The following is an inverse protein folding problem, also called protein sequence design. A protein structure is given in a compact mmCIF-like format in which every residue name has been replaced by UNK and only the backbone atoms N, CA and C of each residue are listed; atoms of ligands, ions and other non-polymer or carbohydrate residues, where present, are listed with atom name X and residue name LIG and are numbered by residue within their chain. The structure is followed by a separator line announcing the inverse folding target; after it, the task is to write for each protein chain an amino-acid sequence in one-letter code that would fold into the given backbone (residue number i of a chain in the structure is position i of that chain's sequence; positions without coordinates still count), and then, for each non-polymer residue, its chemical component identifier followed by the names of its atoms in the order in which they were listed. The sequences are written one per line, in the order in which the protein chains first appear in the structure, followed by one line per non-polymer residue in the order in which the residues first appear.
data_IF_308079749513
#
_entry.id   IF_308079749513
#
_cell.length_a   1.000
_cell.length_b   1.000
_cell.length_c   1.000
_cell.angle_alpha   90.00
_cell.angle_beta   90.00
_cell.angle_gamma   90.00
#
_symmetry.space_group_name_H-M   'P 1'
#
loop_
_entity.id
_entity.type
_entity.pdbx_description
1 polymer ?
#
# COMPACT_ATOMS: atom_id res chain seq x y z
N UNK A 1 19.63 14.15 -33.72
CA UNK A 1 18.36 14.01 -34.64
C UNK A 1 17.79 13.10 -33.21
N UNK A 2 16.84 13.89 -32.62
CA UNK A 2 15.57 12.90 -31.44
C UNK A 2 15.43 11.39 -32.08
N UNK A 3 16.05 10.74 -30.92
CA UNK A 3 14.88 9.19 -31.10
C UNK A 3 13.06 9.90 -31.02
N UNK A 4 12.91 10.31 -30.79
CA UNK A 4 11.23 10.58 -30.59
C UNK A 4 10.29 10.68 -32.36
N UNK A 5 9.24 9.89 -32.45
CA UNK A 5 8.49 9.95 -34.11
C UNK A 5 8.46 11.54 -34.41
N UNK A 6 8.68 11.88 -35.86
CA UNK A 6 8.25 13.82 -36.33
C UNK A 6 6.91 13.50 -35.70
N UNK A 7 6.20 12.40 -35.75
CA UNK A 7 4.48 12.31 -36.01
C UNK A 7 3.97 13.23 -34.75
N UNK A 8 5.03 13.14 -33.79
CA UNK A 8 4.56 13.73 -32.19
C UNK A 8 4.19 15.17 -32.36
N UNK A 9 4.69 15.50 -33.39
CA UNK A 9 4.73 17.60 -33.18
C UNK A 9 3.23 17.48 -33.79
N UNK A 10 2.96 16.47 -34.96
CA UNK A 10 1.16 16.84 -35.44
C UNK A 10 0.24 16.35 -34.24
N UNK A 11 0.82 15.03 -33.56
CA UNK A 11 -0.40 15.33 -32.25
C UNK A 11 -0.23 15.82 -31.30
N UNK A 12 0.56 16.42 -31.23
CA UNK A 12 0.78 18.03 -29.99
C UNK A 12 -0.31 18.92 -30.63
N UNK A 13 0.16 18.99 -31.34
CA UNK A 13 -0.69 20.46 -32.72
C UNK A 13 -1.86 19.76 -32.53
N UNK A 14 -2.77 18.86 -32.76
CA UNK A 14 -3.66 18.33 -32.81
C UNK A 14 -4.65 19.06 -31.39
N UNK A 15 -3.89 19.03 -30.26
CA UNK A 15 -4.44 18.86 -29.12
C UNK A 15 -3.74 20.56 -28.50
N UNK A 16 -3.07 20.99 -28.88
CA UNK A 16 -2.23 22.57 -28.07
C UNK A 16 -1.67 23.49 -29.13
N UNK A 17 -2.23 24.32 -28.95
CA UNK A 17 -1.25 25.56 -29.76
C UNK A 17 0.36 25.92 -29.38
N UNK A 18 1.47 25.35 -30.29
CA UNK A 18 2.25 25.18 -29.91
C UNK A 18 2.75 26.38 -30.46
N UNK A 19 3.79 27.28 -29.83
CA UNK A 19 4.30 28.46 -29.97
C UNK A 19 5.64 28.18 -30.20
N UNK A 20 6.62 27.18 -29.62
CA UNK A 20 8.41 26.54 -29.92
C UNK A 20 8.38 25.60 -29.69
N UNK A 21 9.22 24.75 -30.42
CA UNK A 21 9.70 23.75 -30.37
C UNK A 21 11.24 23.50 -30.61
N UNK A 22 11.82 22.64 -29.26
CA UNK A 22 12.92 22.43 -29.14
C UNK A 22 13.39 20.79 -28.77
N UNK A 23 14.29 20.63 -29.54
CA UNK A 23 14.31 19.07 -29.64
C UNK A 23 15.85 18.43 -28.18
N UNK A 24 15.54 17.56 -28.26
CA UNK A 24 16.51 17.12 -26.94
C UNK A 24 17.30 15.83 -27.66
N UNK A 25 17.91 15.17 -27.33
CA UNK A 25 18.68 13.44 -27.84
C UNK A 25 17.15 12.70 -27.42
N UNK A 26 16.94 12.93 -26.05
CA UNK A 26 16.21 11.66 -25.68
C UNK A 26 14.68 11.99 -25.52
N UNK A 27 14.13 13.55 -26.20
CA UNK A 27 13.09 14.20 -25.87
C UNK A 27 12.83 15.32 -26.39
N UNK A 28 10.90 15.71 -26.59
CA UNK A 28 10.60 17.11 -27.64
C UNK A 28 9.89 17.93 -26.62
N UNK A 29 10.76 19.26 -26.61
CA UNK A 29 9.95 20.00 -25.19
C UNK A 29 9.14 21.09 -26.59
N UNK A 30 8.07 21.44 -26.47
CA UNK A 30 6.75 22.41 -26.75
C UNK A 30 6.47 23.65 -25.92
N UNK A 31 6.89 24.53 -26.07
CA UNK A 31 6.33 25.65 -25.72
C UNK A 31 5.19 25.81 -26.04
N UNK A 32 3.45 26.13 -25.12
CA UNK A 32 2.62 26.08 -25.20
C UNK A 32 1.62 27.86 -25.35
N UNK A 33 0.27 28.13 -26.13
CA UNK A 33 0.25 28.81 -25.39
C UNK A 33 -0.72 28.90 -24.73
N UNK A 34 -1.16 30.03 -23.67
CA UNK A 34 -1.95 29.62 -22.42
C UNK A 34 -3.21 29.32 -22.39
N UNK A 35 -3.33 28.47 -21.47
CA UNK A 35 -4.57 27.76 -22.01
C UNK A 35 -5.47 27.67 -20.39
N UNK A 36 -7.08 27.36 -19.74
CA UNK A 36 -7.55 27.43 -18.88
C UNK A 36 -6.70 25.96 -17.96
N UNK A 37 -7.19 25.59 -16.72
CA UNK A 37 -6.68 24.95 -16.46
C UNK A 37 -7.44 23.68 -16.62
N UNK A 38 -8.70 23.57 -16.69
CA UNK A 38 -9.91 22.42 -17.19
C UNK A 38 -9.79 22.29 -18.28
N UNK A 39 -9.44 22.79 -19.21
CA UNK A 39 -9.47 22.51 -20.99
C UNK A 39 -7.58 21.63 -20.94
N UNK A 40 -6.91 22.44 -20.28
CA UNK A 40 -5.63 21.55 -20.65
C UNK A 40 -5.20 20.08 -19.99
N UNK A 41 -6.41 20.11 -18.96
CA UNK A 41 -6.30 18.78 -18.40
C UNK A 41 -7.15 17.28 -19.43
N UNK A 42 -8.27 18.17 -20.31
CA UNK A 42 -8.71 17.49 -20.84
C UNK A 42 -7.72 16.99 -22.44
N UNK A 43 -7.47 18.01 -22.67
CA UNK A 43 -6.40 18.10 -23.50
C UNK A 43 -5.26 17.20 -23.77
N UNK A 44 -4.54 17.46 -22.30
CA UNK A 44 -4.03 16.63 -21.87
C UNK A 44 -3.77 15.01 -21.43
N UNK A 45 -5.18 14.44 -21.17
CA UNK A 45 -5.20 12.75 -21.06
C UNK A 45 -5.80 12.69 -22.49
N UNK A 46 -6.13 13.29 -23.56
CA UNK A 46 -6.54 12.90 -24.86
C UNK A 46 -4.95 12.71 -25.44
N UNK A 47 -4.28 13.59 -25.37
CA UNK A 47 -2.96 13.85 -26.13
C UNK A 47 -2.17 12.04 -25.27
N UNK A 48 -2.15 12.14 -24.13
CA UNK A 48 -1.18 10.67 -23.50
C UNK A 48 -2.15 9.23 -24.36
N UNK A 49 -3.36 9.17 -24.24
CA UNK A 49 -3.82 8.32 -24.30
C UNK A 49 -3.68 8.01 -26.36
N UNK A 50 -3.07 9.04 -27.38
CA UNK A 50 -2.05 8.37 -28.39
C UNK A 50 -1.17 8.45 -28.17
N UNK A 51 -0.40 9.02 -27.35
CA UNK A 51 0.98 8.56 -27.37
C UNK A 51 1.65 7.27 -26.03
N UNK A 52 0.64 7.67 -25.23
CA UNK A 52 1.20 5.89 -24.68
C UNK A 52 0.95 4.92 -25.49
N UNK A 53 0.72 4.21 -26.69
CA UNK A 53 0.49 2.87 -27.13
C UNK A 53 1.68 2.66 -28.40
N UNK A 54 2.67 4.19 -28.40
CA UNK A 54 3.53 4.16 -28.85
C UNK A 54 5.02 4.74 -28.29
N UNK A 55 4.66 4.04 -26.52
CA UNK A 55 6.02 4.04 -25.41
C UNK A 55 6.13 5.72 -25.59
N UNK A 56 5.41 6.77 -25.73
CA UNK A 56 5.58 7.90 -25.18
C UNK A 56 4.65 8.33 -24.63
N UNK A 57 5.73 9.20 -23.49
CA UNK A 57 5.16 9.77 -22.49
C UNK A 57 5.02 11.38 -22.43
N UNK A 58 4.01 12.21 -22.33
CA UNK A 58 4.28 13.74 -22.08
C UNK A 58 3.84 14.11 -21.04
N UNK A 59 4.80 15.24 -20.80
CA UNK A 59 4.39 15.87 -19.18
C UNK A 59 4.36 17.02 -19.55
N UNK A 60 3.08 17.83 -19.01
CA UNK A 60 2.53 19.29 -19.10
C UNK A 60 3.31 19.83 -17.46
N UNK A 61 3.71 20.90 -17.39
CA UNK A 61 4.02 21.72 -16.57
C UNK A 61 4.54 23.51 -16.82
N UNK A 62 4.66 24.69 -16.14
CA UNK A 62 4.34 25.80 -15.77
C UNK A 62 5.95 25.71 -15.15
N UNK A 63 6.53 26.55 -16.34
CA UNK A 63 8.28 27.30 -15.98
C UNK A 63 8.23 28.57 -16.60
N UNK A 64 8.11 29.11 -15.36
CA UNK A 64 7.91 30.53 -14.97
C UNK A 64 6.69 31.20 -15.49
N UNK A 65 6.41 32.03 -16.57
CA UNK A 65 4.71 32.15 -16.82
C UNK A 65 4.52 31.63 -18.41
N UNK A 66 5.18 30.39 -18.46
CA UNK A 66 5.01 29.96 -19.80
C UNK A 66 4.49 28.41 -19.54
N UNK A 67 3.51 28.01 -20.48
CA UNK A 67 3.44 26.53 -20.51
C UNK A 67 4.13 25.41 -21.11
N UNK A 68 4.57 24.82 -20.78
CA UNK A 68 5.58 23.72 -21.50
C UNK A 68 4.98 22.31 -21.51
N UNK A 69 5.40 21.68 -22.53
CA UNK A 69 5.05 20.24 -22.60
C UNK A 69 6.28 19.26 -22.70
N UNK A 70 6.92 18.40 -22.70
CA UNK A 70 8.07 18.12 -22.72
C UNK A 70 7.31 16.18 -23.11
N UNK A 71 7.46 15.37 -24.06
CA UNK A 71 7.65 14.12 -24.55
C UNK A 71 8.86 13.49 -24.53
N UNK A 72 8.89 12.32 -24.14
CA UNK A 72 10.08 11.67 -23.40
C UNK A 72 9.71 10.23 -24.39
N UNK A 73 10.48 9.22 -24.85
CA UNK A 73 10.42 8.14 -24.93
C UNK A 73 10.63 7.16 -23.54
N UNK A 74 9.41 7.00 -23.10
CA UNK A 74 9.20 5.85 -22.00
C UNK A 74 10.43 4.84 -21.94
N UNK A 75 11.20 4.69 -20.91
CA UNK A 75 12.29 3.61 -20.75
C UNK A 75 12.15 2.51 -21.13
N UNK A 76 12.51 1.41 -21.91
CA UNK A 76 11.98 0.06 -22.36
C UNK A 76 11.70 -0.35 -20.60
N UNK A 77 10.41 -1.22 -20.59
CA UNK A 77 9.75 -1.09 -19.30
C UNK A 77 10.50 -2.57 -18.97
N UNK A 78 10.62 -2.61 -17.17
CA UNK A 78 11.23 -3.32 -17.00
C UNK A 78 9.69 -4.87 -17.12
N UNK A 79 10.09 -6.02 -17.10
CA UNK A 79 9.42 -6.63 -17.68
C UNK A 79 9.26 -7.19 -15.74
N UNK A 80 7.59 -6.76 -15.44
CA UNK A 80 7.22 -6.85 -14.02
C UNK A 80 7.89 -8.54 -13.36
N UNK A 81 7.98 -8.71 -12.35
CA UNK A 81 8.07 -10.13 -12.09
C UNK A 81 7.27 -10.87 -12.10
N UNK A 82 7.55 -11.69 -13.31
CA UNK A 82 6.91 -13.08 -13.91
C UNK A 82 6.15 -13.73 -13.15
N UNK A 83 4.68 -13.95 -13.78
CA UNK A 83 3.34 -14.35 -12.88
C UNK A 83 3.77 -15.46 -12.25
N UNK A 84 4.93 -16.46 -12.33
CA UNK A 84 5.48 -17.16 -11.73
C UNK A 84 5.76 -16.81 -10.30
N UNK A 85 6.81 -15.70 -9.97
CA UNK A 85 7.33 -14.94 -8.93
C UNK A 85 5.75 -14.70 -7.92
N UNK A 86 5.20 -14.03 -8.92
CA UNK A 86 3.86 -12.82 -8.05
C UNK A 86 3.29 -14.16 -7.11
N UNK A 87 3.31 -15.65 -8.14
CA UNK A 87 2.85 -16.62 -7.59
C UNK A 87 3.05 -17.04 -6.04
N UNK A 88 4.72 -17.37 -6.41
CA UNK A 88 5.04 -18.11 -5.61
C UNK A 88 5.06 -17.20 -4.09
N UNK A 89 4.98 -15.85 -4.37
CA UNK A 89 5.24 -15.39 -3.15
C UNK A 89 3.75 -14.62 -2.17
N UNK A 90 2.82 -15.38 -3.18
CA UNK A 90 1.62 -15.34 -2.57
C UNK A 90 1.36 -16.11 -2.16
N UNK A 91 1.51 -17.46 -2.34
CA UNK A 91 1.56 -19.28 -1.57
C UNK A 91 2.19 -19.12 -0.49
N UNK A 92 3.47 -18.26 -0.75
CA UNK A 92 4.43 -18.09 0.49
C UNK A 92 4.04 -17.38 1.68
N UNK A 93 3.48 -16.11 1.36
CA UNK A 93 3.09 -15.24 2.54
C UNK A 93 1.44 -16.01 2.99
N UNK A 94 0.73 -16.83 1.78
CA UNK A 94 -0.27 -17.56 2.75
C UNK A 94 0.49 -18.66 4.10
N UNK A 95 1.20 -19.42 3.40
CA UNK A 95 1.65 -20.32 4.21
C UNK A 95 2.64 -19.39 5.59
N UNK A 96 3.05 -18.39 5.28
CA UNK A 96 3.61 -17.84 6.91
C UNK A 96 2.51 -17.00 7.45
N UNK A 97 1.24 -16.61 6.80
CA UNK A 97 -0.05 -16.47 7.93
C UNK A 97 -0.11 -17.79 8.28
N UNK A 98 -0.71 -18.27 7.71
CA UNK A 98 -0.84 -19.91 8.67
C UNK A 98 -0.26 -20.13 9.61
N UNK A 99 1.29 -20.45 9.36
CA UNK A 99 2.29 -21.15 10.25
C UNK A 99 2.39 -19.49 11.38
N UNK A 100 2.08 -18.41 11.47
CA UNK A 100 1.72 -17.28 12.15
C UNK A 100 0.41 -17.28 12.98
N UNK A 101 -0.77 -18.08 12.48
CA UNK A 101 -1.85 -18.21 13.34
C UNK A 101 -1.70 -19.64 13.91
N UNK A 102 -0.58 -20.37 13.88
CA UNK A 102 -0.54 -21.30 14.41
C UNK A 102 0.28 -21.14 15.31
N UNK A 103 1.43 -20.37 15.68
CA UNK A 103 1.99 -20.21 16.46
C UNK A 103 1.20 -18.92 17.97
N UNK A 104 0.44 -18.34 17.27
CA UNK A 104 -0.10 -17.23 17.90
C UNK A 104 -1.27 -18.50 18.90
N UNK A 105 -1.73 -19.11 18.30
CA UNK A 105 -3.09 -20.50 18.70
C UNK A 105 -2.27 -21.04 19.44
N UNK A 106 -1.50 -21.76 19.42
CA UNK A 106 -0.88 -22.49 20.53
C UNK A 106 -0.32 -21.01 21.80
N UNK A 107 0.00 -20.09 21.47
CA UNK A 107 0.25 -19.33 22.84
C UNK A 107 -0.56 -18.99 23.71
N UNK A 108 -1.73 -18.49 22.66
CA UNK A 108 -3.11 -18.14 23.30
C UNK A 108 -3.52 -19.23 24.24
N UNK A 109 -3.40 -20.32 23.42
CA UNK A 109 -4.20 -21.76 24.52
C UNK A 109 -3.65 -22.16 25.28
N UNK A 110 -2.19 -22.13 25.44
CA UNK A 110 -1.18 -22.31 26.48
C UNK A 110 -1.60 -21.76 27.98
N UNK A 111 -2.00 -19.89 27.86
CA UNK A 111 -2.16 -19.07 28.72
C UNK A 111 -3.85 -19.65 29.28
N UNK A 112 -4.58 -19.95 27.95
CA UNK A 112 -5.86 -20.10 28.36
C UNK A 112 -6.12 -21.09 29.17
N UNK A 113 -5.51 -22.61 29.18
CA UNK A 113 -5.19 -23.68 29.80
C UNK A 113 -5.26 -23.25 31.32
N UNK A 114 -3.83 -22.65 31.60
CA UNK A 114 -3.39 -21.85 32.52
C UNK A 114 -4.72 -21.31 33.82
N UNK A 115 -5.64 -20.31 33.25
CA UNK A 115 -6.42 -19.59 33.36
C UNK A 115 -7.82 -20.70 33.35
N UNK A 116 -7.53 -21.80 32.73
CA UNK A 116 -8.86 -22.98 33.48
C UNK A 116 -9.85 -22.84 32.15
N UNK A 117 -9.62 -22.14 30.82
CA UNK A 117 -10.18 -22.14 29.91
C UNK A 117 -9.35 -23.06 28.60
N UNK A 118 -10.40 -23.37 27.96
CA UNK A 118 -9.77 -24.39 26.90
C UNK A 118 -9.85 -23.74 25.36
N UNK A 119 -9.61 -23.81 24.37
CA UNK A 119 -9.94 -23.63 23.06
C UNK A 119 -9.45 -24.42 22.25
N UNK A 120 -9.86 -24.60 20.93
CA UNK A 120 -9.47 -25.64 20.18
C UNK A 120 -8.30 -24.58 19.12
N UNK A 121 -7.13 -25.74 19.08
CA UNK A 121 -5.74 -24.76 17.90
C UNK A 121 -6.04 -24.56 17.10
N UNK A 122 -6.45 -25.60 16.28
CA UNK A 122 -7.31 -25.25 14.76
C UNK A 122 -8.12 -24.15 14.66
N UNK A 123 -9.09 -24.13 15.75
CA UNK A 123 -9.88 -22.75 15.73
C UNK A 123 -8.98 -21.50 15.94
N UNK A 124 -8.54 -21.84 16.81
CA UNK A 124 -7.26 -19.96 16.88
C UNK A 124 -6.77 -19.94 15.72
N UNK A 125 -5.84 -20.81 14.91
CA UNK A 125 -5.02 -21.02 14.23
C UNK A 125 -6.03 -20.23 12.74
N UNK A 126 -7.03 -20.96 12.13
CA UNK A 126 -8.00 -20.72 11.55
C UNK A 126 -8.42 -19.15 11.58
N UNK A 127 -8.95 -19.01 12.99
CA UNK A 127 -9.57 -17.24 13.05
C UNK A 127 -8.45 -16.35 13.06
N UNK A 128 -7.40 -16.36 13.43
CA UNK A 128 -5.90 -15.46 13.18
C UNK A 128 -5.60 -14.84 11.72
N UNK A 129 -5.50 -16.49 10.94
CA UNK A 129 -5.18 -16.28 10.01
C UNK A 129 -6.15 -15.88 8.52
N UNK A 130 -7.39 -16.48 8.50
CA UNK A 130 -8.42 -15.59 8.49
C UNK A 130 -8.36 -14.15 8.63
N UNK A 131 -8.62 -13.82 9.54
CA UNK A 131 -8.33 -12.10 9.62
C UNK A 131 -7.46 -11.18 9.06
N UNK A 132 -5.98 -11.83 9.15
CA UNK A 132 -5.12 -11.32 8.37
C UNK A 132 -5.63 -11.64 6.82
N UNK A 133 -5.62 -12.73 6.09
CA UNK A 133 -6.18 -12.88 4.80
C UNK A 133 -7.34 -11.92 4.57
N UNK A 134 -8.39 -11.79 5.24
CA UNK A 134 -9.60 -10.97 5.17
C UNK A 134 -8.75 -9.52 4.57
N UNK A 135 -8.06 -9.06 5.87
CA UNK A 135 -7.34 -7.29 5.26
C UNK A 135 -7.07 -7.22 4.42
N UNK A 136 -6.16 -8.54 4.03
CA UNK A 136 -5.17 -8.01 3.01
C UNK A 136 -5.94 -8.30 1.44
N UNK A 137 -7.47 -8.65 1.40
CA UNK A 137 -8.11 -9.08 0.40
C UNK A 137 -9.20 -7.62 0.04
N UNK A 138 -9.47 -7.01 1.50
CA UNK A 138 -10.02 -6.32 1.36
C UNK A 138 -9.36 -4.62 1.04
N UNK A 139 -7.53 -4.89 1.45
CA UNK A 139 -6.69 -3.82 0.98
C UNK A 139 -6.64 -4.08 -0.31
N UNK A 140 -6.73 -5.08 -0.83
CA UNK A 140 -6.32 -5.16 -2.24
C UNK A 140 -7.72 -4.95 -3.07
N UNK A 141 -9.07 -5.10 -2.33
CA UNK A 141 -10.33 -4.75 -3.18
C UNK A 141 -10.11 -3.28 -3.21
N UNK A 142 -9.44 -2.51 -2.37
CA UNK A 142 -9.53 -1.31 -2.51
C UNK A 142 -8.55 -0.59 -3.59
N UNK A 143 -7.43 -1.21 -4.04
CA UNK A 143 -7.30 -0.84 -5.31
C UNK A 143 -7.44 -1.28 -6.43
N UNK A 144 -8.10 -2.38 -6.22
CA UNK A 144 -9.11 -3.28 -7.83
C UNK A 144 -10.19 -2.16 -8.12
N UNK A 145 -10.52 -1.46 -7.03
CA UNK A 145 -11.36 -0.75 -7.51
C UNK A 145 -11.34 0.37 -7.56
N UNK A 146 -10.28 1.15 -7.62
CA UNK A 146 -9.61 2.22 -8.09
C UNK A 146 -8.89 2.29 -9.65
N UNK A 147 -8.38 1.02 -9.79
CA UNK A 147 -7.61 0.56 -11.22
C UNK A 147 -8.81 0.05 -11.91
N UNK A 148 -9.85 -0.30 -11.41
CA UNK A 148 -10.74 -0.42 -12.47
C UNK A 148 -11.57 0.91 -12.70
N UNK A 149 -11.95 1.40 -12.15
CA UNK A 149 -12.55 3.06 -12.58
C UNK A 149 -11.78 3.68 -13.53
N UNK A 150 -10.29 3.54 -13.72
CA UNK A 150 -8.84 4.02 -14.46
C UNK A 150 -9.00 3.39 -15.70
N UNK A 151 -9.10 1.94 -15.78
CA UNK A 151 -8.73 1.02 -16.68
C UNK A 151 -7.59 0.54 -16.88
N UNK A 152 -6.57 0.78 -15.16
CA UNK A 152 -4.76 0.62 -15.87
C UNK A 152 -5.64 -0.64 -14.06
N UNK A 153 -4.80 -2.01 -14.36
CA UNK A 153 -4.82 -2.80 -13.59
C UNK A 153 -3.29 -3.29 -13.53
N UNK A 154 -2.62 -3.11 -12.21
CA UNK A 154 -1.62 -3.24 -11.75
C UNK A 154 -2.01 -4.93 -10.29
N UNK A 155 -0.37 -5.31 -10.85
CA UNK A 155 -1.22 -6.78 -9.51
C UNK A 155 0.49 -6.31 -8.75
N UNK A 156 0.09 -6.27 -6.95
CA UNK A 156 1.11 -6.48 -6.05
C UNK A 156 1.60 -7.54 -5.97
N UNK A 157 2.84 -7.10 -5.16
CA UNK A 157 3.40 -8.34 -4.81
C UNK A 157 3.57 -8.66 -3.60
N UNK A 158 2.88 -9.31 -2.33
CA UNK A 158 2.96 -10.03 -1.38
C UNK A 158 3.90 -10.46 -0.93
N UNK A 159 4.52 -9.94 0.23
CA UNK A 159 5.76 -10.20 0.53
C UNK A 159 5.20 -10.81 2.29
N UNK A 160 5.90 -11.89 2.20
CA UNK A 160 5.72 -12.99 3.27
C UNK A 160 6.84 -12.10 4.58
N UNK A 161 6.15 -12.58 6.14
CA UNK A 161 6.58 -12.38 7.21
C UNK A 161 7.14 -13.26 8.28
N UNK A 162 8.11 -12.98 9.14
CA UNK A 162 7.92 -13.90 10.48
C UNK A 162 6.77 -14.15 11.06
N UNK A 163 6.47 -14.67 12.14
CA UNK A 163 5.13 -14.74 12.72
C UNK A 163 5.60 -13.58 14.11
N UNK A 164 4.84 -13.58 15.12
CA UNK A 164 5.05 -12.58 15.94
C UNK A 164 6.63 -12.72 16.60
N UNK A 165 7.24 -11.75 17.32
CA UNK A 165 7.06 -10.72 17.34
C UNK A 165 7.26 -9.46 15.82
N UNK A 166 7.88 -10.34 15.39
CA UNK A 166 8.49 -9.67 13.98
C UNK A 166 7.59 -9.47 13.03
N UNK A 167 6.76 -10.21 12.62
CA UNK A 167 5.61 -9.72 11.58
C UNK A 167 4.20 -10.58 12.40
N UNK A 168 3.50 -10.44 11.59
CA UNK A 168 1.99 -11.30 11.89
C UNK A 168 1.83 -11.90 10.36
N UNK A 169 2.86 -13.11 10.17
CA UNK A 169 3.09 -13.53 8.49
C UNK A 169 3.14 -13.02 7.28
N UNK A 170 2.89 -11.73 7.33
CA UNK A 170 3.17 -10.59 6.19
C UNK A 170 3.56 -8.87 6.06
N UNK A 171 4.52 -8.42 5.29
CA UNK A 171 4.00 -6.86 5.84
C UNK A 171 3.18 -6.04 4.57
N UNK A 172 2.35 -7.31 4.25
CA UNK A 172 1.50 -6.73 3.14
C UNK A 172 1.94 -6.92 1.79
N UNK A 173 2.06 -6.02 1.28
CA UNK A 173 1.99 -6.03 -0.77
C UNK A 173 2.92 -4.89 -0.67
N UNK A 174 3.55 -4.35 -2.11
CA UNK A 174 4.10 -3.81 -2.86
C UNK A 174 3.18 -3.82 -4.26
N UNK A 175 3.78 -2.18 -4.57
CA UNK A 175 3.39 -2.16 -5.76
C UNK A 175 4.66 -2.03 -6.43
N UNK A 176 4.58 -2.63 -7.77
CA UNK A 176 5.49 -2.46 -8.59
C UNK A 176 4.77 -1.92 -9.87
N UNK A 177 4.80 -0.78 -10.31
CA UNK A 177 3.98 -0.57 -11.47
C UNK A 177 4.65 -0.62 -12.64
N UNK A 178 3.70 -1.33 -14.06
CA UNK A 178 4.27 -1.45 -15.16
C UNK A 178 4.64 -0.19 -15.78
N UNK A 179 3.98 0.84 -15.55
CA UNK A 179 4.18 1.97 -16.07
C UNK A 179 3.82 3.67 -15.34
N UNK A 180 4.58 4.38 -15.42
CA UNK A 180 4.32 5.60 -14.44
C UNK A 180 3.21 5.95 -14.30
N UNK A 181 2.51 6.94 -13.20
CA UNK A 181 1.43 7.59 -12.68
C UNK A 181 1.23 8.90 -14.18
N UNK A 182 0.42 8.99 -14.31
CA UNK A 182 -0.40 10.08 -15.19
C UNK A 182 -0.45 11.20 -14.38
N UNK A 183 -0.70 11.56 -13.86
CA UNK A 183 -0.76 12.49 -12.80
C UNK A 183 -0.93 12.53 -10.93
N UNK A 184 -1.06 13.52 -10.30
CA UNK A 184 -0.77 13.22 -8.60
C UNK A 184 -1.97 12.98 -8.57
N UNK A 185 -2.93 13.47 -8.81
CA UNK A 185 -4.51 12.59 -8.19
C UNK A 185 -4.29 11.28 -8.51
N UNK A 186 -3.95 10.57 -9.63
CA UNK A 186 -3.97 9.30 -9.93
C UNK A 186 -3.03 8.62 -8.80
N UNK A 187 -2.07 9.22 -8.71
CA UNK A 187 -0.85 8.59 -7.31
C UNK A 187 -1.66 8.97 -5.89
N UNK A 188 -2.69 9.65 -5.63
CA UNK A 188 -2.82 9.87 -4.51
C UNK A 188 -4.39 8.96 -4.46
N UNK A 189 -5.10 9.15 -5.21
CA UNK A 189 -6.20 7.87 -4.83
C UNK A 189 -6.00 6.69 -4.89
N UNK A 190 -4.61 6.00 -5.61
CA UNK A 190 -4.23 4.88 -5.85
C UNK A 190 -3.56 4.75 -4.42
N UNK A 191 -3.04 5.77 -3.89
CA UNK A 191 -2.14 5.16 -2.61
C UNK A 191 -2.92 5.34 -1.84
N UNK A 192 -4.26 6.08 -2.08
CA UNK A 192 -4.82 5.83 -0.54
C UNK A 192 -6.41 4.97 -0.64
N UNK A 193 -6.56 4.32 -1.70
CA UNK A 193 -7.41 3.23 -1.91
C UNK A 193 -7.42 2.31 -0.97
N UNK A 194 -6.12 1.63 -1.24
CA UNK A 194 -5.71 -0.08 -0.39
C UNK A 194 -5.73 0.38 1.28
N UNK A 195 -4.76 1.40 1.74
CA UNK A 195 -4.33 1.13 2.79
C UNK A 195 -5.99 2.16 3.60
N UNK A 196 -6.56 3.19 3.32
CA UNK A 196 -8.34 3.32 3.92
C UNK A 196 -8.72 1.84 3.76
N UNK A 197 -8.93 1.31 3.14
CA UNK A 197 -9.74 0.32 3.29
C UNK A 197 -9.00 -1.05 4.00
N UNK A 198 -7.95 -1.17 3.91
CA UNK A 198 -7.33 -2.23 4.60
C UNK A 198 -7.20 -1.45 6.24
N UNK A 199 -7.21 -0.15 6.97
CA UNK A 199 -7.88 0.42 7.82
C UNK A 199 -8.88 0.50 8.44
N UNK A 200 -10.12 0.23 7.76
CA UNK A 200 -11.17 -0.13 8.26
C UNK A 200 -11.56 -1.82 8.59
N UNK A 201 -11.11 -2.31 7.62
CA UNK A 201 -10.72 -3.89 8.10
C UNK A 201 -10.36 -4.04 9.49
N UNK A 202 -8.98 -3.68 9.33
CA UNK A 202 -8.21 -3.81 10.54
C UNK A 202 -9.04 -3.18 11.45
N UNK A 203 -9.55 -1.90 11.87
CA UNK A 203 -10.50 -1.50 12.97
C UNK A 203 -11.58 -2.71 13.58
N UNK A 204 -11.99 -3.25 11.90
CA UNK A 204 -13.38 -4.05 12.52
C UNK A 204 -12.50 -5.34 12.99
N UNK A 205 -12.40 -5.83 12.58
CA UNK A 205 -11.70 -6.90 12.90
C UNK A 205 -10.83 -6.66 15.07
N UNK A 206 -9.75 -5.61 15.00
CA UNK A 206 -9.90 -5.60 16.67
C UNK A 206 -10.65 -5.24 17.31
N UNK A 207 -11.85 -4.26 16.73
CA UNK A 207 -12.77 -4.31 17.45
C UNK A 207 -13.85 -5.67 17.95
N UNK A 208 -14.30 -6.16 16.90
CA UNK A 208 -14.55 -7.80 16.87
C UNK A 208 -13.67 -8.81 17.84
N UNK A 209 -12.44 -8.94 17.61
CA UNK A 209 -11.74 -9.51 18.12
C UNK A 209 -11.51 -9.26 19.94
N UNK A 210 -11.55 -7.98 19.95
CA UNK A 210 -11.32 -7.19 21.66
C UNK A 210 -12.58 -7.62 22.43
N UNK A 211 -13.65 -7.45 21.82
CA UNK A 211 -14.80 -8.00 22.52
C UNK A 211 -14.90 -9.46 22.88
N UNK A 212 -13.73 -10.71 21.63
CA UNK A 212 -13.76 -12.22 22.17
C UNK A 212 -12.78 -12.05 23.20
N UNK A 213 -11.92 -10.59 23.20
CA UNK A 213 -11.01 -11.56 24.52
C UNK A 213 -11.44 -12.09 25.89
N UNK A 214 -10.56 -12.48 26.67
CA UNK A 214 -11.30 -13.00 27.80
C UNK A 214 -10.65 -12.12 29.06
N UNK A 215 -10.82 -11.80 29.77
CA UNK A 215 -10.64 -11.07 31.10
C UNK A 215 -9.44 -11.93 31.89
N UNK A 216 -8.65 -11.51 32.36
CA UNK A 216 -7.95 -11.92 33.22
C UNK A 216 -7.03 -11.82 34.38
N UNK A 217 -6.55 -12.23 35.71
CA UNK A 217 -6.69 -10.92 36.54
C UNK A 217 -5.41 -10.50 36.30
N UNK A 218 -4.99 -9.18 36.63
CA UNK A 218 -3.58 -8.88 36.74
C UNK A 218 -2.55 -9.33 37.24
N UNK A 219 -2.66 -9.93 38.41
CA UNK A 219 -1.58 -10.99 38.53
C UNK A 219 -1.14 -12.07 37.79
N UNK A 220 -2.03 -12.77 37.04
CA UNK A 220 -1.90 -13.84 36.26
C UNK A 220 -0.87 -13.35 35.42
N UNK A 221 -1.25 -12.62 34.50
CA UNK A 221 -0.67 -11.89 33.47
C UNK A 221 0.13 -10.83 33.63
N UNK A 222 1.04 -10.39 34.65
CA UNK A 222 1.82 -10.01 35.39
C UNK A 222 3.30 -11.20 35.59
N UNK A 223 2.79 -12.40 35.94
CA UNK A 223 3.38 -13.51 36.07
C UNK A 223 3.38 -13.97 35.02
N UNK A 224 2.83 -14.53 33.94
CA UNK A 224 2.91 -14.29 32.43
C UNK A 224 4.00 -13.68 31.96
N UNK A 225 3.94 -12.85 32.03
CA UNK A 225 5.08 -11.60 31.46
C UNK A 225 6.50 -11.52 32.02
N UNK A 226 6.45 -12.29 33.21
CA UNK A 226 8.09 -12.27 33.99
C UNK A 226 8.24 -13.95 33.89
N UNK A 227 7.49 -14.85 33.55
CA UNK A 227 8.02 -16.01 32.91
C UNK A 227 7.88 -16.20 31.21
N UNK A 228 8.38 -14.75 30.74
CA UNK A 228 8.70 -15.01 29.29
C UNK A 228 7.05 -15.51 28.59
N UNK A 229 5.95 -15.50 29.00
CA UNK A 229 5.06 -16.33 28.08
C UNK A 229 4.43 -14.96 27.38
N UNK A 230 4.00 -14.15 27.82
CA UNK A 230 3.67 -13.01 27.45
C UNK A 230 4.25 -11.86 27.12
N UNK A 231 3.93 -11.02 26.07
CA UNK A 231 5.19 -9.92 26.19
C UNK A 231 4.36 -8.83 25.50
N UNK A 232 4.93 -7.37 25.39
CA UNK A 232 4.51 -6.30 24.95
C UNK A 232 4.83 -6.24 24.04
N UNK A 233 3.44 -6.08 22.98
CA UNK A 233 3.54 -6.08 21.19
C UNK A 233 3.46 -4.51 21.03
N UNK A 234 4.58 -3.66 20.01
CA UNK A 234 4.26 -2.50 19.52
C UNK A 234 2.63 -2.19 19.17
N UNK A 235 1.78 -1.37 19.94
CA UNK A 235 0.46 -1.51 19.36
C UNK A 235 -0.04 -0.10 19.52
N UNK A 236 -0.69 -0.34 17.89
CA UNK A 236 -1.18 0.85 17.69
C UNK A 236 -1.87 2.16 18.20
N UNK A 237 -2.39 3.61 18.48
CA UNK A 237 -2.76 3.87 19.07
C UNK A 237 -4.37 3.60 19.25
N UNK A 238 -5.13 3.57 17.67
CA UNK A 238 -6.25 2.73 17.61
C UNK A 238 -6.60 1.54 18.10
N UNK A 239 -6.01 0.51 18.57
CA UNK A 239 -5.99 -0.73 19.09
C UNK A 239 -5.67 -0.30 20.73
N UNK A 240 -4.68 0.56 21.01
CA UNK A 240 -4.88 0.70 22.02
C UNK A 240 -6.21 1.48 22.72
N UNK A 241 -6.63 2.53 22.19
CA UNK A 241 -7.59 3.45 22.53
C UNK A 241 -9.03 2.51 22.93
N UNK A 242 -9.10 1.29 21.61
CA UNK A 242 -10.37 0.47 21.67
C UNK A 242 -10.08 -0.29 22.88
N UNK A 243 -9.01 -0.90 23.07
CA UNK A 243 -8.89 -1.26 23.98
C UNK A 243 -8.72 -0.76 25.67
N UNK A 244 -8.53 -0.20 25.62
CA UNK A 244 -8.98 1.13 26.72
C UNK A 244 -10.72 1.42 26.78
N UNK A 245 -11.29 1.17 26.26
CA UNK A 245 -12.87 1.64 25.90
C UNK A 245 -13.52 0.13 26.55
N UNK A 246 -12.87 -0.81 25.95
CA UNK A 246 -13.47 -2.22 26.02
C UNK A 246 -12.91 -2.98 26.71
N UNK A 247 -12.07 -2.58 27.62
CA UNK A 247 -11.31 -3.04 29.20
C UNK A 247 -12.07 -3.34 30.12
N UNK A 248 -12.35 -4.08 30.65
CA UNK A 248 -12.79 -4.26 31.97
C UNK A 248 -12.19 -3.26 33.13
N UNK A 249 -13.27 -3.02 33.91
CA UNK A 249 -12.85 -2.21 34.86
C UNK A 249 -12.52 -3.12 36.22
N UNK A 250 -11.14 -2.76 37.23
CA UNK A 250 -11.06 -3.02 38.10
C UNK A 250 -9.26 -3.88 37.33
N UNK A 251 -8.94 -4.71 38.98
CA UNK A 251 -7.69 -5.80 38.68
C UNK A 251 -8.01 -6.31 37.51
N UNK A 252 -8.08 -6.27 36.11
CA UNK A 252 -8.32 -7.25 35.70
C UNK A 252 -7.97 -6.68 34.17
N UNK A 253 -7.48 -7.64 32.93
CA UNK A 253 -6.65 -7.12 32.05
C UNK A 253 -7.18 -8.39 30.73
N UNK A 254 -7.59 -8.19 29.64
CA UNK A 254 -7.74 -8.65 28.33
C UNK A 254 -5.84 -9.84 28.11
N UNK A 255 -6.42 -11.25 27.65
CA UNK A 255 -5.66 -11.91 27.24
C UNK A 255 -6.74 -11.92 25.82
N UNK A 256 -5.30 -11.11 25.14
CA UNK A 256 -6.33 -11.07 23.43
C UNK A 256 -6.61 -12.26 23.14
N UNK A 257 -7.61 -12.60 22.01
CA UNK A 257 -8.28 -13.02 21.50
C UNK A 257 -7.14 -13.61 19.96
N UNK A 258 -7.03 -14.78 19.64
CA UNK A 258 -6.44 -15.07 17.96
C UNK A 258 -7.08 -13.89 17.45
N UNK A 259 -7.81 -13.32 16.85
CA UNK A 259 -8.66 -12.39 16.13
C UNK A 259 -8.57 -11.35 16.40
N UNK A 260 -8.38 -10.81 17.94
CA UNK A 260 -7.51 -9.14 18.51
C UNK A 260 -6.27 -9.00 17.95
N UNK A 261 -5.42 -10.06 18.12
CA UNK A 261 -3.99 -10.19 17.13
C UNK A 261 -3.94 -10.31 15.47
N UNK A 262 -4.82 -10.86 14.98
CA UNK A 262 -5.08 -10.32 13.89
C UNK A 262 -5.51 -8.80 13.21
N UNK A 263 -6.01 -8.43 14.59
CA UNK A 263 -6.41 -6.97 14.16
C UNK A 263 -5.28 -6.11 14.66
N UNK A 264 -4.01 -6.04 15.68
CA UNK A 264 -3.20 -5.77 15.75
C UNK A 264 -2.37 -5.80 14.18
N UNK A 265 -2.63 -6.85 14.04
CA UNK A 265 -0.98 -7.18 13.60
C UNK A 265 -1.53 -6.41 11.93
N UNK A 266 -2.90 -6.41 11.29
CA UNK A 266 -3.85 -5.46 10.49
C UNK A 266 -3.29 -3.74 10.46
N UNK A 267 -3.65 -3.36 11.70
CA UNK A 267 -3.09 -2.05 12.26
C UNK A 267 -1.59 -1.96 12.13
N UNK A 268 -0.55 -2.76 12.28
CA UNK A 268 0.73 -2.60 12.46
C UNK A 268 1.19 -2.91 10.62
N UNK A 269 0.14 -3.34 9.98
CA UNK A 269 0.66 -3.87 8.45
C UNK A 269 0.10 -2.41 7.80
N UNK A 270 -0.71 -2.01 7.72
CA UNK A 270 -1.33 -0.94 7.35
C UNK A 270 -0.32 0.43 7.77
N UNK A 271 0.25 0.47 8.80
CA UNK A 271 1.51 1.38 9.41
C UNK A 271 2.36 1.42 8.38
N UNK A 272 2.63 0.10 8.41
CA UNK A 272 4.04 -0.24 7.65
C UNK A 272 3.88 0.09 6.20
N UNK A 273 2.77 -0.42 5.41
CA UNK A 273 2.43 -0.07 3.92
C UNK A 273 2.31 1.28 3.85
N UNK A 274 1.83 2.29 5.31
CA UNK A 274 1.56 3.91 5.29
C UNK A 274 2.88 4.61 5.40
N UNK A 275 4.04 3.72 5.47
CA UNK A 275 5.29 4.57 5.12
C UNK A 275 5.61 5.61 4.26
N UNK A 276 6.17 6.66 4.03
CA UNK A 276 6.69 6.96 2.47
C UNK A 276 7.75 7.13 2.36
N UNK A 277 7.61 5.48 2.15
CA UNK A 277 8.82 4.82 1.51
C UNK A 277 8.21 4.31 0.46
N UNK A 278 9.17 4.33 -0.73
CA UNK A 278 8.75 3.75 -1.94
C UNK A 278 9.47 1.88 -1.92
N UNK A 279 9.09 0.67 -1.88
CA UNK A 279 7.41 0.63 -3.37
C UNK A 279 6.38 0.37 -2.39
N UNK A 280 6.26 1.01 -0.58
CA UNK A 280 4.63 0.85 -0.31
C UNK A 280 3.84 1.95 -1.12
N UNK A 281 2.86 1.76 -0.73
CA UNK A 281 1.59 2.89 -1.02
C UNK A 281 1.64 4.14 -0.79
N UNK A 282 1.93 4.53 0.16
CA UNK A 282 2.14 5.89 0.75
C UNK A 282 3.05 6.59 0.08
N UNK A 283 4.39 5.95 -0.15
CA UNK A 283 5.21 6.25 -1.02
C UNK A 283 4.53 7.14 -1.92
N UNK A 284 3.74 7.18 -2.81
CA UNK A 284 3.01 7.47 -3.97
C UNK A 284 2.17 8.61 -3.62
N UNK A 285 1.57 9.00 -2.58
CA UNK A 285 1.18 9.80 -1.89
C UNK A 285 2.31 11.00 -0.85
N UNK A 286 3.56 10.70 -0.87
CA UNK A 286 4.65 11.27 -0.23
C UNK A 286 5.41 11.96 -1.77
N UNK A 287 5.10 11.22 -3.00
CA UNK A 287 5.84 11.78 -4.15
C UNK A 287 4.72 12.83 -4.77
N UNK A 288 3.62 12.80 -4.58
CA UNK A 288 2.28 13.66 -5.53
C UNK A 288 2.27 14.71 -4.27
N UNK A 289 3.01 14.69 -3.21
CA UNK A 289 2.56 16.07 -2.44
C UNK A 289 3.46 17.02 -2.26
N UNK A 290 5.37 16.42 -2.88
CA UNK A 290 6.29 16.64 -3.06
C UNK A 290 6.28 18.39 -3.77
N UNK A 291 6.91 19.17 -3.61
CA UNK A 291 6.94 20.35 -4.53
C UNK A 291 7.84 19.88 -6.01
N UNK A 292 7.86 20.80 -6.89
CA UNK A 292 7.71 20.53 -8.34
C UNK A 292 9.78 20.83 -7.92
N UNK A 293 10.66 21.64 -7.37
CA UNK A 293 11.74 21.81 -7.55
C UNK A 293 12.45 20.60 -6.87
N UNK A 294 11.54 19.82 -5.87
CA UNK A 294 13.15 18.92 -4.91
C UNK A 294 12.06 17.74 -5.67
N UNK A 295 11.00 17.12 -6.44
CA UNK A 295 10.75 16.18 -7.17
C UNK A 295 12.37 15.90 -8.59
N UNK A 296 12.62 16.89 -8.68
CA UNK A 296 13.55 16.96 -9.60
C UNK A 296 14.82 16.01 -9.53
N UNK A 297 15.15 16.19 -8.53
CA UNK A 297 16.61 16.01 -7.64
C UNK A 297 16.43 14.30 -7.01
N UNK A 298 15.02 14.08 -6.69
CA UNK A 298 15.03 12.85 -5.96
C UNK A 298 14.22 11.58 -6.92
N UNK A 299 13.82 11.94 -8.14
CA UNK A 299 12.78 11.31 -8.45
C UNK A 299 14.08 10.25 -9.78
N UNK A 300 15.26 10.44 -9.54
CA UNK A 300 16.58 9.78 -10.25
C UNK A 300 17.24 8.67 -9.06
N UNK A 301 16.88 9.27 -7.63
CA UNK A 301 17.85 8.50 -6.17
C UNK A 301 17.07 7.22 -5.53
N UNK A 302 15.52 7.21 -6.46
CA UNK A 302 14.89 6.15 -6.08
C UNK A 302 14.78 5.00 -7.02
N UNK A 303 15.41 4.80 -8.05
CA UNK A 303 15.40 3.72 -8.95
C UNK A 303 16.77 3.15 -9.04
N UNK A 304 17.80 3.79 -8.04
CA UNK A 304 19.34 3.24 -8.09
C UNK A 304 19.37 3.20 -6.87
N UNK A 305 20.22 2.31 -6.21
CA UNK A 305 19.81 0.69 -6.25
C UNK A 305 21.06 0.55 -7.23
#
# INVERSE_FOLDING_TARGET
MSKIPASVEDIVAENFEVRDVTYYPESVEFVLADISPEDSRERFKALLRRLSPMGLIPRLYIDGEKLKLTVFSAPEGREGPQGRIRLALLMCTIGTIIFSGWIVANGTIELLKEAGMSLDPMIGMLTHSMGILAFLAIHELGHALEDRRRGNYELELFVPAPPPPFGFGTFGDILLPSKPAINREEMLDKGLSGPVAGLIAALVLSFMGIMQSIPVSMEMAQSWVEQGKAGLLPTPLAFLLMELILSPQGDKVLLLSPLALSGLGALSITFLVSMPVLPWDDGYIAFSLMPRDRARKNSWLAVIG
#
